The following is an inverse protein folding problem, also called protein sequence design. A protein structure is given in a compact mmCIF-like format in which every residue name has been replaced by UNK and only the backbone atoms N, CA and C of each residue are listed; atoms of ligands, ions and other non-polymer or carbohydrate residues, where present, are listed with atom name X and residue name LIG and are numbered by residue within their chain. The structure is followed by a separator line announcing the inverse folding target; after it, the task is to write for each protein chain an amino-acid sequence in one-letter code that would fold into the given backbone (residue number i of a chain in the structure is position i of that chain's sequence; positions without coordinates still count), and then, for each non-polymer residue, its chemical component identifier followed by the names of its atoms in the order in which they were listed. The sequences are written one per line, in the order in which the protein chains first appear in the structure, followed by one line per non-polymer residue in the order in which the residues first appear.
data_IF_906466572825
#
_entry.id   IF_906466572825
#
_cell.length_a   1.000
_cell.length_b   1.000
_cell.length_c   1.000
_cell.angle_alpha   90.00
_cell.angle_beta   90.00
_cell.angle_gamma   90.00
#
_symmetry.space_group_name_H-M   'P 1'
#
loop_
_entity.id
_entity.type
_entity.pdbx_description
1 polymer ?
#
# COMPACT_ATOMS: atom_id res chain seq x y z
N UNK A 1 16.22 -10.84 -18.10
CA UNK A 1 16.66 -10.53 -16.49
C UNK A 1 16.31 -9.18 -16.10
N UNK A 2 15.78 -8.89 -15.49
CA UNK A 2 14.88 -7.95 -14.42
C UNK A 2 15.80 -7.22 -13.37
N UNK A 3 16.47 -6.08 -13.24
CA UNK A 3 16.90 -5.72 -12.20
C UNK A 3 16.17 -4.58 -11.27
N UNK A 4 16.02 -4.64 -9.62
CA UNK A 4 15.50 -3.81 -8.78
C UNK A 4 16.12 -2.92 -7.72
N UNK A 5 16.11 -1.80 -7.91
CA UNK A 5 16.79 -1.31 -6.09
C UNK A 5 15.53 -0.59 -5.28
N UNK A 6 15.32 -1.32 -4.35
CA UNK A 6 14.61 -1.22 -3.47
C UNK A 6 14.84 0.17 -2.51
N UNK A 7 13.98 0.87 -2.86
CA UNK A 7 13.48 2.06 -2.51
C UNK A 7 13.02 2.27 -0.81
N UNK A 8 13.15 3.55 -0.29
CA UNK A 8 13.09 3.38 1.38
C UNK A 8 11.63 3.42 1.54
N UNK A 9 10.66 3.36 0.60
CA UNK A 9 9.12 3.00 0.71
C UNK A 9 9.05 1.70 0.96
N UNK A 10 10.07 0.60 0.29
CA UNK A 10 9.92 -0.72 -0.01
C UNK A 10 10.52 -1.43 1.07
N UNK A 11 11.19 -0.69 2.08
CA UNK A 11 12.32 -0.96 2.85
C UNK A 11 11.58 -1.93 3.98
N UNK A 12 11.69 -2.97 4.51
CA UNK A 12 11.26 -3.34 5.89
C UNK A 12 10.15 -4.45 5.64
N UNK A 13 9.95 -4.80 4.31
CA UNK A 13 8.52 -5.42 4.12
C UNK A 13 9.38 -6.82 3.38
N UNK A 14 8.78 -8.13 3.68
CA UNK A 14 9.14 -9.87 3.21
C UNK A 14 9.19 -9.35 1.35
N UNK A 15 10.34 -10.50 1.26
CA UNK A 15 10.56 -10.38 -0.43
C UNK A 15 9.10 -10.66 -1.02
N UNK A 16 8.71 -11.68 -0.78
CA UNK A 16 7.48 -12.11 -1.13
C UNK A 16 6.77 -11.08 -1.43
N UNK A 17 6.18 -10.70 -0.48
CA UNK A 17 4.80 -9.85 -0.41
C UNK A 17 5.61 -8.32 -1.47
N UNK A 18 6.50 -8.13 -1.10
CA UNK A 18 7.15 -7.23 -2.12
C UNK A 18 6.67 -7.48 -3.60
N UNK A 19 7.39 -8.79 -4.05
CA UNK A 19 7.51 -9.12 -5.83
C UNK A 19 5.66 -9.68 -6.22
N UNK A 20 5.04 -9.96 -5.13
CA UNK A 20 3.74 -9.88 -5.23
C UNK A 20 2.97 -8.91 -6.12
N UNK A 21 3.17 -7.73 -5.48
CA UNK A 21 2.56 -6.07 -5.49
C UNK A 21 3.59 -5.67 -6.52
N UNK A 22 4.78 -5.61 -6.93
CA UNK A 22 5.26 -5.33 -7.85
C UNK A 22 4.85 -5.97 -9.11
N UNK A 23 4.84 -7.45 -9.39
CA UNK A 23 4.67 -8.17 -10.29
C UNK A 23 3.72 -8.92 -10.22
N UNK A 24 2.15 -8.49 -10.87
CA UNK A 24 0.73 -8.94 -10.37
C UNK A 24 0.58 -10.12 -11.36
N UNK A 25 1.55 -9.81 -12.05
CA UNK A 25 1.77 -10.68 -13.23
C UNK A 25 2.42 -12.19 -13.18
N UNK A 26 3.15 -11.93 -11.99
CA UNK A 26 3.70 -13.41 -11.41
C UNK A 26 3.21 -14.11 -10.36
N UNK A 27 2.45 -15.40 -10.66
CA UNK A 27 1.88 -15.87 -9.86
C UNK A 27 2.90 -16.48 -9.10
N UNK A 28 2.00 -16.37 -7.47
CA UNK A 28 2.54 -17.05 -6.18
C UNK A 28 3.27 -18.23 -6.10
N UNK A 29 2.80 -19.17 -6.76
CA UNK A 29 3.78 -20.80 -7.11
C UNK A 29 4.83 -20.76 -7.65
N UNK A 30 4.34 -19.80 -8.68
CA UNK A 30 6.01 -19.52 -9.78
C UNK A 30 7.33 -18.64 -8.84
N UNK A 31 6.44 -17.51 -8.23
CA UNK A 31 7.55 -17.07 -7.64
C UNK A 31 8.39 -17.97 -6.30
N UNK A 32 7.32 -18.62 -4.99
CA UNK A 32 8.11 -19.75 -4.73
C UNK A 32 9.69 -20.75 -4.96
N UNK A 33 8.87 -20.90 -6.27
CA UNK A 33 9.76 -22.07 -6.95
C UNK A 33 10.76 -21.44 -7.80
N UNK A 34 11.06 -19.84 -8.20
CA UNK A 34 12.21 -19.23 -8.41
C UNK A 34 13.06 -18.45 -6.89
N UNK A 35 12.55 -18.50 -6.42
CA UNK A 35 12.81 -18.17 -4.71
C UNK A 35 13.81 -19.64 -4.47
N UNK A 36 13.22 -20.90 -4.76
CA UNK A 36 13.96 -21.97 -4.43
C UNK A 36 14.59 -22.45 -5.06
N UNK A 37 14.47 -21.72 -6.70
CA UNK A 37 15.53 -22.59 -7.75
C UNK A 37 16.80 -21.46 -7.91
N UNK A 38 16.65 -20.66 -7.10
CA UNK A 38 17.70 -19.08 -7.03
C UNK A 38 17.86 -18.76 -8.06
N UNK A 39 16.27 -18.29 -9.08
CA UNK A 39 16.29 -17.40 -10.42
C UNK A 39 15.68 -16.22 -9.27
N UNK A 40 15.86 -15.53 -8.13
CA UNK A 40 16.14 -14.42 -7.57
C UNK A 40 17.15 -14.58 -7.17
N UNK A 41 17.80 -13.56 -6.72
CA UNK A 41 18.93 -13.25 -5.90
C UNK A 41 18.89 -11.56 -5.30
N UNK A 42 19.45 -11.45 -4.10
CA UNK A 42 19.00 -10.05 -3.51
C UNK A 42 20.53 -9.87 -3.31
N UNK A 43 21.27 -8.87 -3.41
CA UNK A 43 22.86 -8.39 -3.40
C UNK A 43 23.60 -9.16 -4.07
N UNK A 44 23.06 -9.96 -5.58
CA UNK A 44 24.01 -11.16 -5.75
C UNK A 44 24.02 -12.60 -5.18
N UNK A 45 23.29 -12.54 -3.70
CA UNK A 45 22.73 -14.02 -3.24
C UNK A 45 21.92 -14.36 -3.26
N UNK A 46 21.68 -15.67 -2.66
CA UNK A 46 20.80 -16.33 -2.26
C UNK A 46 20.04 -15.92 -1.33
N UNK A 47 18.11 -15.40 -1.41
CA UNK A 47 17.68 -15.05 -0.36
C UNK A 47 16.49 -16.21 -0.03
N UNK A 48 15.95 -16.13 0.90
CA UNK A 48 14.51 -17.28 0.96
C UNK A 48 13.34 -15.55 1.12
N UNK A 49 12.11 -16.85 1.15
CA UNK A 49 10.70 -16.23 1.02
C UNK A 49 10.39 -15.33 2.44
N UNK A 50 10.85 -15.74 3.58
CA UNK A 50 10.64 -14.37 4.88
C UNK A 50 11.75 -13.03 4.59
N UNK A 51 12.78 -13.22 3.85
CA UNK A 51 14.03 -12.21 3.72
C UNK A 51 13.39 -10.90 3.74
N UNK A 52 13.73 -9.82 4.70
CA UNK A 52 13.06 -8.28 4.82
C UNK A 52 13.93 -8.13 3.55
N UNK A 53 13.13 -6.74 3.13
CA UNK A 53 14.53 -5.76 2.38
C UNK A 53 15.06 -4.50 2.73
N UNK A 54 16.14 -4.32 2.45
CA UNK A 54 16.46 -2.85 3.12
C UNK A 54 16.63 -1.93 1.76
N UNK A 55 16.72 -0.82 2.24
CA UNK A 55 16.70 0.53 0.97
C UNK A 55 17.83 0.20 0.86
N UNK A 56 18.01 0.59 -1.16
CA UNK A 56 19.39 -0.06 -1.55
C UNK A 56 19.93 -1.15 -1.98
N UNK A 57 19.09 -2.17 -1.58
CA UNK A 57 19.17 -3.70 -1.51
C UNK A 57 18.77 -4.12 -3.40
N UNK A 58 19.72 -4.06 -4.12
CA UNK A 58 19.73 -4.78 -5.37
C UNK A 58 18.75 -6.23 -5.63
N UNK A 59 17.90 -6.41 -5.99
CA UNK A 59 16.92 -7.41 -6.15
C UNK A 59 17.73 -7.85 -7.71
N UNK A 60 18.05 -9.10 -8.11
CA UNK A 60 17.92 -9.54 -9.51
C UNK A 60 16.86 -10.71 -9.69
N UNK A 61 16.24 -10.82 -11.15
CA UNK A 61 15.09 -11.45 -10.98
C UNK A 61 15.59 -12.31 -12.64
N UNK A 62 15.97 -13.46 -12.61
CA UNK A 62 16.36 -14.39 -13.99
C UNK A 62 14.68 -15.17 -14.31
N UNK A 63 13.51 -14.05 -14.64
CA UNK A 63 12.71 -14.51 -14.94
C UNK A 63 12.14 -14.19 -16.41
N UNK A 64 11.25 -14.59 -16.97
CA UNK A 64 10.81 -14.51 -18.40
C UNK A 64 9.84 -12.86 -18.35
N UNK A 65 10.23 -12.60 -19.37
CA UNK A 65 9.62 -11.18 -19.52
C UNK A 65 8.45 -10.68 -19.31
N UNK A 66 7.61 -11.73 -19.97
CA UNK A 66 6.38 -11.58 -19.82
C UNK A 66 5.43 -11.43 -18.43
N UNK A 67 6.01 -11.69 -17.35
CA UNK A 67 5.96 -11.55 -16.03
C UNK A 67 6.16 -10.02 -15.74
N UNK A 68 6.94 -9.22 -16.13
CA UNK A 68 7.59 -7.83 -15.82
C UNK A 68 5.93 -6.95 -16.93
N UNK A 69 5.48 -7.39 -17.78
CA UNK A 69 4.50 -6.66 -18.24
C UNK A 69 3.57 -5.82 -17.67
N UNK A 70 3.33 -4.60 -17.59
CA UNK A 70 2.50 -4.14 -16.31
C UNK A 70 1.76 -3.27 -17.66
N UNK A 71 0.57 -3.63 -17.68
CA UNK A 71 -0.79 -2.99 -19.22
C UNK A 71 -0.53 -1.43 -18.34
N UNK A 72 -0.81 -0.23 -18.81
CA UNK A 72 -0.96 0.74 -18.46
C UNK A 72 -1.98 0.97 -18.00
N UNK A 73 -2.04 1.34 -16.55
CA UNK A 73 -2.85 1.33 -15.45
C UNK A 73 -3.84 2.40 -15.39
N UNK A 74 -5.36 2.70 -15.88
CA UNK A 74 -6.19 3.84 -15.31
C UNK A 74 -6.22 3.40 -14.01
N UNK A 75 -5.89 4.97 -13.36
CA UNK A 75 -6.21 4.90 -12.06
C UNK A 75 -7.23 5.22 -11.58
N UNK A 76 -8.33 4.30 -11.06
CA UNK A 76 -9.40 4.24 -10.83
C UNK A 76 -10.00 5.76 -9.57
N UNK A 77 -8.94 5.64 -8.61
CA UNK A 77 -9.34 6.58 -8.01
C UNK A 77 -8.82 8.06 -8.21
N UNK A 78 -8.81 8.71 -9.39
CA UNK A 78 -8.57 9.67 -9.61
C UNK A 78 -10.16 9.69 -10.41
N UNK A 79 -10.85 9.21 -10.93
CA UNK A 79 -12.36 9.48 -10.57
C UNK A 79 -13.03 10.11 -9.66
N UNK A 80 -12.14 9.80 -8.32
CA UNK A 80 -12.91 9.91 -6.98
C UNK A 80 -13.10 11.38 -6.47
N UNK A 81 -14.02 12.41 -5.88
CA UNK A 81 -13.73 13.38 -5.56
C UNK A 81 -12.46 13.82 -4.91
N UNK A 82 -11.92 14.87 -5.00
CA UNK A 82 -10.94 15.23 -3.75
C UNK A 82 -11.87 15.81 -2.90
N UNK A 83 -12.44 15.26 -2.10
CA UNK A 83 -13.53 15.99 -0.87
C UNK A 83 -12.76 15.00 0.69
N UNK A 84 -12.00 15.87 1.03
CA UNK A 84 -12.03 15.18 2.28
C UNK A 84 -12.36 16.11 3.58
N UNK A 85 -12.54 16.03 5.05
CA UNK A 85 -12.63 16.50 5.68
C UNK A 85 -11.12 16.28 6.96
N UNK A 86 -10.62 17.36 6.43
CA UNK A 86 -9.14 16.76 7.13
C UNK A 86 -9.00 17.33 8.54
N UNK A 87 -8.82 16.59 9.21
CA UNK A 87 -8.62 17.46 11.39
C UNK A 87 -7.33 17.25 11.48
N UNK A 88 -6.42 17.00 10.53
CA UNK A 88 -4.95 17.43 11.15
C UNK A 88 -4.53 16.63 9.61
N UNK A 89 -3.04 17.31 9.74
CA UNK A 89 -2.01 16.94 8.31
C UNK A 89 -0.73 16.56 9.00
N UNK A 90 -0.19 16.25 8.65
CA UNK A 90 1.82 16.24 8.68
C UNK A 90 2.53 15.54 7.24
N UNK A 91 3.68 15.37 7.11
CA UNK A 91 4.28 14.51 6.38
C UNK A 91 4.08 13.27 6.45
N UNK A 92 2.80 12.40 7.41
CA UNK A 92 3.16 10.80 7.81
C UNK A 92 2.56 10.54 8.01
N UNK A 93 0.99 11.74 8.43
CA UNK A 93 -0.03 11.11 8.75
C UNK A 93 -1.25 12.01 8.69
N UNK A 94 -2.43 11.62 7.98
CA UNK A 94 -3.55 12.42 7.65
C UNK A 94 -4.81 11.60 8.71
N UNK A 95 -5.61 12.96 9.30
CA UNK A 95 -6.97 12.20 10.42
C UNK A 95 -7.52 13.19 9.54
N UNK A 96 -8.57 12.11 9.24
CA UNK A 96 -9.71 12.66 8.66
C UNK A 96 -11.20 12.46 9.48
N UNK A 97 -12.33 13.10 9.28
CA UNK A 97 -13.46 13.12 10.18
C UNK A 97 -14.40 12.71 8.73
N UNK A 98 -14.67 10.84 8.46
CA UNK A 98 -15.70 10.36 7.43
C UNK A 98 -16.80 10.75 7.92
N UNK A 99 -17.71 10.96 6.83
CA UNK A 99 -18.64 11.62 6.97
C UNK A 99 -19.62 9.96 6.63
N UNK A 100 -20.65 10.06 7.40
CA UNK A 100 -21.62 8.74 7.35
C UNK A 100 -22.08 8.60 5.58
N UNK A 101 -21.97 7.37 5.26
CA UNK A 101 -22.36 7.05 3.94
C UNK A 101 -21.25 6.74 2.96
N UNK A 102 -20.33 7.29 3.37
CA UNK A 102 -18.37 7.26 2.58
C UNK A 102 -17.87 5.89 2.76
N UNK A 103 -18.03 4.58 1.81
CA UNK A 103 -17.41 3.96 2.46
C UNK A 103 -16.16 3.70 2.30
N UNK A 104 -15.22 2.93 2.90
CA UNK A 104 -13.70 3.10 3.42
C UNK A 104 -13.09 2.43 1.91
N UNK A 105 -13.24 1.43 1.82
CA UNK A 105 -12.75 0.41 0.54
C UNK A 105 -13.31 0.42 -0.45
N UNK A 106 -13.00 0.62 -1.73
CA UNK A 106 -13.97 -0.04 -2.97
C UNK A 106 -14.16 -2.04 -2.65
N UNK A 107 -15.65 -1.86 -3.21
CA UNK A 107 -16.83 -3.24 -2.97
C UNK A 107 -16.99 -3.06 -4.58
N UNK A 108 -17.57 -4.03 -4.78
CA UNK A 108 -18.11 -4.86 -5.90
C UNK A 108 -19.06 -3.97 -6.22
N UNK A 109 -19.64 -3.25 -5.41
CA UNK A 109 -20.77 -1.83 -5.71
C UNK A 109 -20.26 -0.48 -6.23
N UNK A 110 -19.64 -0.47 -5.03
CA UNK A 110 -18.79 0.81 -5.16
C UNK A 110 -17.60 1.07 -5.55
N UNK A 111 -16.95 1.14 -6.90
CA UNK A 111 -15.68 0.94 -7.60
C UNK A 111 -14.72 2.44 -7.18
N UNK A 112 -15.40 3.32 -7.35
CA UNK A 112 -14.72 4.57 -7.63
C UNK A 112 -14.63 5.82 -6.24
N UNK A 113 -15.55 6.15 -5.52
CA UNK A 113 -15.99 7.03 -4.60
C UNK A 113 -16.02 6.56 -3.12
N UNK A 114 -14.53 6.14 -2.67
CA UNK A 114 -14.23 5.53 -1.34
C UNK A 114 -13.49 5.76 -0.78
N UNK A 115 -13.09 6.37 0.61
CA UNK A 115 -12.16 6.65 1.44
C UNK A 115 -11.22 7.34 1.04
N UNK A 116 -10.31 5.52 1.09
CA UNK A 116 -9.09 5.32 0.38
C UNK A 116 -8.96 5.71 -0.88
N UNK A 117 -9.66 5.90 -1.95
CA UNK A 117 -9.22 6.13 -3.28
C UNK A 117 -9.43 8.29 -3.30
N UNK A 118 -10.40 8.81 -2.41
CA UNK A 118 -10.41 10.05 -2.13
C UNK A 118 -8.80 10.45 -1.42
N UNK A 119 -8.23 9.99 -0.82
CA UNK A 119 -7.35 9.81 -0.50
C UNK A 119 -5.52 9.88 -1.25
N UNK A 120 -5.87 8.68 -1.77
CA UNK A 120 -5.09 8.74 -3.16
C UNK A 120 -5.19 9.88 -4.29
N UNK A 121 -6.32 10.17 -4.79
CA UNK A 121 -6.07 11.35 -5.50
C UNK A 121 -5.60 12.77 -4.87
N UNK A 122 -6.33 13.36 -2.97
CA UNK A 122 -5.59 14.20 -2.83
C UNK A 122 -4.05 14.43 -2.53
N UNK A 123 -3.36 13.17 -2.43
CA UNK A 123 -1.94 12.98 -2.60
C UNK A 123 -1.04 13.18 -3.62
N UNK A 124 -2.23 12.29 -4.56
CA UNK A 124 -1.82 12.71 -6.32
C UNK A 124 -2.00 13.74 -6.71
N UNK A 125 -2.53 14.66 -6.62
CA UNK A 125 -2.64 15.99 -6.77
C UNK A 125 -2.10 16.89 -6.14
N UNK A 126 -1.23 16.47 -4.89
CA UNK A 126 -0.42 17.49 -4.35
C UNK A 126 0.86 16.97 -4.65
N UNK A 127 1.25 16.08 -5.38
CA UNK A 127 2.12 15.60 -5.72
C UNK A 127 2.97 14.60 -4.74
N UNK A 128 2.54 14.41 -3.30
CA UNK A 128 2.93 13.41 -2.71
C UNK A 128 2.61 11.87 -3.00
N UNK A 129 1.79 11.41 -3.90
CA UNK A 129 1.74 10.18 -3.95
C UNK A 129 1.95 10.22 -5.63
N UNK A 130 2.69 9.61 -6.54
CA UNK A 130 2.65 8.98 -7.75
C UNK A 130 2.66 7.58 -8.18
N UNK A 131 1.64 7.19 -8.30
CA UNK A 131 1.80 5.49 -8.59
C UNK A 131 3.16 4.56 -9.52
N UNK A 132 3.09 5.73 -10.40
CA UNK A 132 3.75 5.42 -11.46
C UNK A 132 5.72 5.55 -11.21
N UNK A 133 5.58 6.26 -9.86
CA UNK A 133 7.46 6.38 -9.49
C UNK A 133 7.42 5.11 -8.35
N UNK A 134 6.38 4.61 -7.47
CA UNK A 134 6.04 3.51 -6.81
C UNK A 134 6.26 2.15 -7.16
N UNK A 135 7.03 1.32 -6.59
CA UNK A 135 7.34 -0.46 -6.89
C UNK A 135 6.02 -1.18 -6.23
N UNK A 136 5.49 -0.56 -4.67
CA UNK A 136 4.83 -1.43 -4.37
C UNK A 136 4.43 -0.53 -3.30
N UNK A 137 4.70 0.61 -3.08
CA UNK A 137 4.00 1.44 -1.71
C UNK A 137 2.24 2.05 -2.49
N UNK A 138 1.98 2.48 -1.47
CA UNK A 138 0.40 2.51 -1.59
C UNK A 138 0.06 3.10 -0.63
N UNK A 139 -0.64 4.68 -0.27
CA UNK A 139 -1.39 4.91 0.91
C UNK A 139 -2.56 3.95 1.44
N UNK A 140 -2.36 3.91 2.90
CA UNK A 140 -3.07 3.02 3.40
C UNK A 140 -3.95 3.60 4.37
N UNK A 141 -5.35 2.97 4.55
CA UNK A 141 -6.01 3.27 6.08
C UNK A 141 -5.28 2.46 7.07
N UNK A 142 -5.25 2.78 8.92
CA UNK A 142 -4.82 2.56 9.40
C UNK A 142 -5.92 1.19 10.18
N UNK A 143 -7.33 1.96 10.20
CA UNK A 143 -8.53 1.33 10.61
C UNK A 143 -9.57 0.77 9.21
N UNK A 144 -10.59 -0.03 9.92
CA UNK A 144 -11.40 -0.24 8.68
C UNK A 144 -12.66 -0.46 9.81
N UNK A 145 -13.27 0.58 10.73
CA UNK A 145 -14.30 0.43 11.06
C UNK A 145 -15.69 0.68 10.65
N UNK A 146 -15.92 0.40 9.40
CA UNK A 146 -17.27 0.47 8.58
C UNK A 146 -18.16 -0.62 8.71
N UNK A 147 -17.39 -1.70 9.13
CA UNK A 147 -18.06 -3.24 9.46
C UNK A 147 -18.48 -3.35 10.78
N UNK A 148 -17.53 -2.70 11.49
CA UNK A 148 -17.61 -3.36 13.49
C UNK A 148 -18.73 -2.22 13.93
N UNK A 149 -19.35 -1.13 13.54
CA UNK A 149 -20.13 0.14 14.33
C UNK A 149 -21.64 -0.35 13.77
N UNK A 150 -22.04 -0.76 12.96
CA UNK A 150 -23.48 -1.14 12.60
C UNK A 150 -23.94 -2.07 13.72
N UNK A 151 -23.26 -3.20 13.63
CA UNK A 151 -23.47 -3.93 14.58
C UNK A 151 -23.47 -3.69 15.86
N UNK A 152 -22.82 -2.86 16.70
CA UNK A 152 -23.14 -2.23 17.89
C UNK A 152 -23.87 -1.01 18.57
N UNK A 153 -24.42 -0.51 17.63
CA UNK A 153 -24.84 0.65 18.31
C UNK A 153 -24.36 1.64 18.79
N UNK A 154 -23.07 1.68 17.85
CA UNK A 154 -22.15 2.96 18.08
C UNK A 154 -22.65 4.25 17.17
N UNK A 155 -22.79 5.50 17.09
CA UNK A 155 -23.30 6.40 16.85
C UNK A 155 -22.34 6.58 15.83
N UNK A 156 -22.33 6.27 13.94
CA UNK A 156 -21.47 6.66 12.94
C UNK A 156 -21.10 7.80 13.18
N UNK A 157 -21.24 9.29 14.03
CA UNK A 157 -21.34 10.49 13.66
C UNK A 157 -20.01 10.91 14.52
N UNK A 158 -18.92 10.13 15.39
CA UNK A 158 -18.10 10.22 15.39
C UNK A 158 -16.64 9.43 15.30
N UNK A 159 -16.98 9.02 13.84
CA UNK A 159 -15.32 7.96 13.64
C UNK A 159 -14.46 8.90 13.39
N UNK A 160 -13.85 9.06 13.63
CA UNK A 160 -12.35 9.28 13.09
C UNK A 160 -11.56 8.62 12.37
N UNK A 161 -10.68 8.23 10.75
CA UNK A 161 -10.19 7.54 10.39
C UNK A 161 -8.96 8.12 9.73
N UNK A 162 -7.77 7.47 10.02
CA UNK A 162 -6.48 7.79 9.97
C UNK A 162 -5.94 6.96 8.24
N UNK A 163 -5.57 8.05 7.96
CA UNK A 163 -4.90 7.54 6.83
C UNK A 163 -3.03 7.77 6.83
N UNK A 164 -2.80 6.81 6.42
CA UNK A 164 -1.16 6.53 7.25
C UNK A 164 -0.53 6.65 5.53
N UNK A 165 0.18 7.92 5.43
CA UNK A 165 1.26 8.40 4.27
C UNK A 165 2.83 7.82 4.09
N UNK A 166 2.75 6.46 5.25
CA UNK A 166 3.84 6.24 5.34
C UNK A 166 4.56 5.61 4.45
N UNK A 167 5.90 6.02 4.34
CA UNK A 167 6.68 4.43 4.00
C UNK A 167 6.78 3.34 4.94
N UNK A 168 7.21 2.45 4.67
CA UNK A 168 7.02 1.00 5.57
C UNK A 168 7.48 1.28 6.92
N UNK A 169 7.79 2.60 7.63
CA UNK A 169 8.45 2.77 8.81
C UNK A 169 7.36 1.63 9.90
N UNK A 170 8.22 1.04 10.29
CA UNK A 170 7.61 0.51 11.66
C UNK A 170 7.79 1.04 12.97
N UNK A 171 8.06 2.38 12.81
CA UNK A 171 7.67 3.35 13.81
C UNK A 171 6.96 3.91 14.02
N UNK A 172 6.16 4.80 12.86
CA UNK A 172 5.05 5.30 12.71
C UNK A 172 4.10 4.27 12.90
N UNK A 173 4.16 3.18 12.24
CA UNK A 173 3.11 2.25 13.08
C UNK A 173 2.99 1.85 14.17
N UNK A 174 3.84 1.68 15.24
CA UNK A 174 3.68 1.85 16.29
C UNK A 174 3.23 2.67 16.99
N UNK A 175 3.73 4.54 16.58
CA UNK A 175 3.31 5.53 17.48
C UNK A 175 1.49 5.46 16.85
N UNK A 176 1.13 5.29 16.27
CA UNK A 176 -0.16 5.41 15.92
C UNK A 176 -0.89 4.10 16.56
N UNK A 177 -0.57 2.95 16.44
CA UNK A 177 -0.81 1.99 17.63
C UNK A 177 -1.12 2.06 18.93
N UNK A 178 0.58 3.03 19.53
CA UNK A 178 -0.14 3.18 21.13
C UNK A 178 -0.65 4.27 20.98
N UNK A 179 -1.03 4.99 20.17
CA UNK A 179 -2.31 6.19 20.50
C UNK A 179 -4.21 5.46 20.89
N UNK A 180 -3.96 4.18 19.65
CA UNK A 180 -5.50 3.35 20.08
C UNK A 180 -5.36 2.31 21.54
N UNK A 181 -4.24 2.17 22.38
CA UNK A 181 -4.64 0.90 23.45
C UNK A 181 -4.14 1.97 24.49
N UNK A 182 -4.69 3.08 25.01
CA UNK A 182 -5.36 3.56 26.34
C UNK A 182 -6.52 3.94 26.51
#
# INVERSE_FOLDING_TARGET
MKQVIIRENDAGQRIDKFLTKTFPNLPQAMLYKSIRKKDIKLNGKRCEISTRLQAGDLLALYLKDEFFQQEPQEYDFLKAPVKLNILYEDSNLLLLDKKPGLIVHPDETYHFDSLIARVQHYLYERGEYKPEDEQSFAPALVNRIDRFLSSRGVDERRIFHFALVLPDDTAGKRAVRALFHR
#
